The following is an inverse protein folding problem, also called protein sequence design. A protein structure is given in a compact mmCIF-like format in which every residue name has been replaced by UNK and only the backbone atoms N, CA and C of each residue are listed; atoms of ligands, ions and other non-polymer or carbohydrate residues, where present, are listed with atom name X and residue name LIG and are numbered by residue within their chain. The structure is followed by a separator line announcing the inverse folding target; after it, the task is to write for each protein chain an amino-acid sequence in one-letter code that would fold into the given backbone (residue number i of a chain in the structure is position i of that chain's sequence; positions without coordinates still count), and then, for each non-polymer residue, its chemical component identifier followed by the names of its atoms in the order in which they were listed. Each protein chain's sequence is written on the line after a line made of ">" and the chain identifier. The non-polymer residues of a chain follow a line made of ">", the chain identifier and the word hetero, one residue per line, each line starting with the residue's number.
data_IF_387281951779
#
_entry.id   IF_387281951779
#
_cell.length_a   1.000
_cell.length_b   1.000
_cell.length_c   1.000
_cell.angle_alpha   90.00
_cell.angle_beta   90.00
_cell.angle_gamma   90.00
#
_symmetry.space_group_name_H-M   'P 1'
#
loop_
_entity.id
_entity.type
_entity.pdbx_description
1 polymer ?
#
# COMPACT_ATOMS: atom_id res chain seq x y z
N UNK A 1 -13.05 21.22 8.85
CA UNK A 1 -12.22 21.56 8.51
C UNK A 1 -11.23 20.38 7.85
N UNK A 2 -10.47 20.24 6.74
CA UNK A 2 -10.45 19.22 5.84
C UNK A 2 -8.75 19.41 5.98
N UNK A 3 -8.48 18.43 6.18
CA UNK A 3 -6.66 17.79 6.23
C UNK A 3 -6.14 18.80 5.07
N UNK A 4 -6.55 18.93 4.13
CA UNK A 4 -5.96 20.00 3.44
C UNK A 4 -5.83 21.70 3.70
N UNK A 5 -6.68 22.11 4.16
CA UNK A 5 -6.64 23.32 4.92
C UNK A 5 -5.93 23.66 6.18
N UNK A 6 -5.35 22.53 6.91
CA UNK A 6 -4.16 22.87 7.87
C UNK A 6 -3.31 23.12 7.62
N UNK A 7 -2.41 22.62 5.68
CA UNK A 7 -1.48 22.97 5.23
C UNK A 7 -1.20 24.45 4.69
N UNK A 8 -2.10 24.48 4.44
CA UNK A 8 -2.16 26.31 3.83
C UNK A 8 -2.18 27.23 5.00
N UNK A 9 -2.79 27.22 6.29
CA UNK A 9 -2.99 28.08 7.05
C UNK A 9 -1.36 28.37 7.98
N UNK A 10 -0.74 27.49 8.17
CA UNK A 10 0.59 27.39 8.45
C UNK A 10 1.69 28.55 7.94
N UNK A 11 1.30 29.13 7.10
CA UNK A 11 2.38 30.15 6.49
C UNK A 11 1.87 31.71 6.23
N UNK A 12 1.62 32.43 7.84
CA UNK A 12 1.60 33.49 7.55
C UNK A 12 2.22 34.42 8.95
N UNK A 13 2.86 34.94 8.48
CA UNK A 13 3.90 35.67 10.28
C UNK A 13 4.61 34.97 11.20
N UNK A 14 5.57 34.91 10.65
CA UNK A 14 6.44 35.56 11.58
C UNK A 14 8.25 36.01 11.51
N UNK A 15 8.30 37.41 11.24
CA UNK A 15 9.37 37.88 10.90
C UNK A 15 10.20 38.05 11.76
N UNK A 16 11.58 37.48 12.17
CA UNK A 16 12.20 37.86 13.25
C UNK A 16 13.67 37.83 12.70
N UNK A 17 14.11 39.05 12.77
CA UNK A 17 15.33 39.55 12.70
C UNK A 17 17.01 39.03 12.02
N UNK A 18 17.40 39.44 11.01
CA UNK A 18 18.56 39.38 10.27
C UNK A 18 19.42 39.32 11.09
N UNK A 19 20.23 38.05 11.66
CA UNK A 19 21.62 38.22 12.35
C UNK A 19 22.55 37.29 11.14
N UNK A 20 23.18 38.30 10.60
CA UNK A 20 24.36 37.92 9.55
C UNK A 20 25.27 37.08 9.88
N UNK A 21 25.18 35.49 9.75
CA UNK A 21 26.40 34.59 9.93
C UNK A 21 26.81 34.65 8.33
N UNK A 22 28.26 35.19 8.40
CA UNK A 22 29.25 35.36 7.54
C UNK A 22 29.34 33.87 6.86
N UNK A 23 28.87 33.61 5.53
CA UNK A 23 29.45 32.40 5.22
C UNK A 23 30.98 31.57 5.25
N UNK A 24 31.33 30.83 5.33
CA UNK A 24 32.18 29.71 5.34
C UNK A 24 32.01 29.74 3.82
N UNK A 25 33.01 30.22 3.01
CA UNK A 25 33.12 29.27 1.32
C UNK A 25 32.83 28.17 1.70
N UNK A 26 31.70 27.35 1.19
CA UNK A 26 31.49 26.24 0.55
C UNK A 26 32.21 25.73 -0.77
N UNK A 27 33.15 24.65 -0.67
CA UNK A 27 33.35 23.81 -1.89
C UNK A 27 31.88 23.33 -2.76
N UNK A 28 32.06 24.72 -4.03
CA UNK A 28 31.26 24.35 -4.91
C UNK A 28 31.74 22.78 -5.49
N UNK A 29 30.81 21.44 -5.33
CA UNK A 29 31.37 20.48 -6.39
C UNK A 29 30.95 19.24 -6.14
N UNK A 30 30.75 18.89 -4.50
CA UNK A 30 30.40 17.42 -4.38
C UNK A 30 29.21 17.41 -3.92
N UNK A 31 28.43 16.27 -4.82
CA UNK A 31 27.39 15.96 -4.70
C UNK A 31 26.75 15.08 -4.07
N UNK A 32 26.03 14.89 -3.15
CA UNK A 32 25.84 13.81 -2.02
C UNK A 32 25.72 12.81 -2.70
N UNK A 33 26.59 11.55 -2.73
CA UNK A 33 26.38 10.49 -2.81
C UNK A 33 25.50 9.63 -2.40
N UNK A 34 24.48 9.08 -2.79
CA UNK A 34 23.45 8.51 -2.53
C UNK A 34 23.99 7.46 -1.22
N UNK A 35 23.39 7.57 0.03
CA UNK A 35 23.66 6.59 0.84
C UNK A 35 23.65 5.45 0.46
N UNK A 36 24.33 4.48 0.54
CA UNK A 36 24.55 2.84 -0.32
C UNK A 36 24.24 2.09 1.09
N UNK A 37 23.90 2.53 1.94
CA UNK A 37 23.33 2.12 3.78
C UNK A 37 21.89 2.46 3.61
N UNK A 38 20.82 1.68 3.15
CA UNK A 38 19.41 2.10 3.31
C UNK A 38 18.93 1.99 5.17
N UNK A 39 18.35 3.33 5.20
CA UNK A 39 18.19 3.53 6.78
C UNK A 39 16.92 2.68 6.73
N UNK A 40 16.04 1.70 6.13
CA UNK A 40 15.29 0.57 6.24
C UNK A 40 16.26 -0.58 7.13
N UNK A 41 17.48 -0.59 7.31
CA UNK A 41 17.75 -1.50 8.06
C UNK A 41 18.39 -1.17 9.75
N UNK A 42 17.77 0.00 9.92
CA UNK A 42 17.71 0.20 11.31
C UNK A 42 18.09 -0.80 12.40
N UNK A 43 18.31 -1.20 13.08
CA UNK A 43 18.46 -2.53 13.75
C UNK A 43 17.86 -2.45 15.04
N UNK A 44 16.52 -1.33 15.28
CA UNK A 44 16.25 -1.16 16.45
C UNK A 44 14.32 -1.68 16.68
N UNK A 45 14.43 -2.64 15.45
CA UNK A 45 13.07 -3.11 15.25
C UNK A 45 12.95 -4.75 16.37
N UNK A 46 13.08 -4.52 17.40
CA UNK A 46 13.14 -5.81 18.56
C UNK A 46 10.97 -6.27 18.32
N UNK A 47 11.23 -7.30 18.12
CA UNK A 47 9.78 -8.00 17.70
C UNK A 47 9.20 -8.35 19.06
N UNK A 48 8.51 -8.11 19.87
CA UNK A 48 7.41 -9.21 21.20
C UNK A 48 8.21 -10.73 21.07
N UNK A 49 8.77 -10.77 22.29
CA UNK A 49 9.33 -12.30 22.39
C UNK A 49 7.78 -12.75 22.27
N UNK A 50 6.99 -13.81 21.58
CA UNK A 50 5.51 -14.15 21.47
C UNK A 50 5.15 -15.37 22.05
N UNK A 51 6.84 -16.13 22.50
CA UNK A 51 6.64 -17.31 23.31
C UNK A 51 6.52 -17.05 24.68
N UNK A 52 6.81 -15.94 25.14
CA UNK A 52 6.54 -15.43 26.75
C UNK A 52 5.06 -15.31 26.83
N UNK A 53 4.70 -15.23 25.71
CA UNK A 53 2.96 -13.92 25.97
C UNK A 53 2.17 -15.42 25.29
N UNK A 54 0.63 -14.73 26.01
CA UNK A 54 -0.36 -15.77 25.61
C UNK A 54 -0.61 -15.98 24.50
N UNK A 55 -0.93 -17.41 24.22
CA UNK A 55 -1.57 -17.96 22.67
C UNK A 55 -2.71 -18.20 23.04
N UNK A 56 -3.37 -17.86 22.56
CA UNK A 56 -5.26 -18.66 22.27
C UNK A 56 -5.42 -19.04 20.58
N UNK A 57 -6.04 -19.93 20.17
CA UNK A 57 -5.91 -20.86 19.63
C UNK A 57 -7.86 -20.47 19.21
N UNK A 58 -7.98 -20.94 17.87
CA UNK A 58 -9.13 -20.28 16.97
C UNK A 58 -9.19 -21.33 16.03
N UNK A 59 -10.59 -21.69 15.92
CA UNK A 59 -10.95 -22.85 15.15
C UNK A 59 -12.24 -23.40 14.84
N UNK A 60 -12.63 -23.68 14.06
CA UNK A 60 -14.35 -24.09 13.62
C UNK A 60 -14.71 -25.08 13.93
N UNK A 61 -13.81 -26.39 14.81
CA UNK A 61 -13.80 -27.11 16.15
C UNK A 61 -13.78 -27.06 17.09
N UNK A 62 -12.33 -27.34 17.07
CA UNK A 62 -12.20 -27.54 19.03
C UNK A 62 -10.42 -26.51 18.65
N UNK A 63 -10.80 -25.33 19.88
CA UNK A 63 -9.86 -24.95 19.96
C UNK A 63 -10.09 -23.70 21.53
N UNK A 64 -9.45 -23.01 21.50
CA UNK A 64 -9.92 -21.96 23.02
C UNK A 64 -11.33 -21.18 22.81
N UNK A 65 -11.30 -20.74 21.58
CA UNK A 65 -12.27 -20.73 20.90
C UNK A 65 -12.66 -20.68 19.64
N UNK A 66 -14.36 -21.23 19.62
CA UNK A 66 -14.66 -22.20 18.46
C UNK A 66 -15.55 -20.88 17.34
N UNK A 67 -14.74 -21.47 16.37
CA UNK A 67 -16.07 -20.50 15.08
C UNK A 67 -15.12 -20.18 13.69
N UNK A 68 -16.07 -19.97 12.48
CA UNK A 68 -15.29 -20.01 12.06
C UNK A 68 -15.73 -18.36 10.90
N UNK A 69 -15.78 -17.20 11.70
CA UNK A 69 -15.76 -16.10 10.88
C UNK A 69 -14.90 -14.98 11.84
N UNK A 70 -14.39 -13.43 11.24
CA UNK A 70 -14.35 -12.59 11.71
C UNK A 70 -14.73 -12.63 13.15
N UNK A 71 -15.92 -12.45 13.74
CA UNK A 71 -16.28 -12.40 15.38
C UNK A 71 -15.39 -13.48 16.03
N UNK A 72 -15.16 -14.42 15.92
CA UNK A 72 -14.32 -15.41 16.78
C UNK A 72 -12.73 -15.01 16.89
N UNK A 73 -12.22 -14.35 15.98
CA UNK A 73 -10.85 -13.80 15.53
C UNK A 73 -10.73 -12.71 16.48
N UNK A 74 -11.87 -12.09 16.25
CA UNK A 74 -11.71 -10.47 16.89
C UNK A 74 -11.91 -10.65 18.44
N UNK A 75 -12.68 -11.53 18.94
CA UNK A 75 -12.91 -12.13 20.67
C UNK A 75 -11.10 -12.39 20.68
N UNK A 76 -10.64 -13.42 20.07
CA UNK A 76 -9.48 -13.57 20.46
C UNK A 76 -8.33 -12.42 20.48
N UNK A 77 -8.39 -12.34 19.13
CA UNK A 77 -7.65 -10.48 19.72
C UNK A 77 -7.93 -9.53 20.67
N UNK A 78 -9.07 -9.10 20.99
CA UNK A 78 -9.19 -8.76 22.06
C UNK A 78 -8.79 -9.09 23.36
N UNK A 79 -8.82 -10.53 23.40
CA UNK A 79 -8.47 -11.26 24.75
C UNK A 79 -7.19 -11.35 24.73
N UNK A 80 -6.27 -11.59 23.78
CA UNK A 80 -4.84 -10.94 24.38
C UNK A 80 -4.22 -9.60 24.32
N UNK A 81 -4.84 -8.26 23.79
CA UNK A 81 -4.38 -7.24 23.29
C UNK A 81 -4.83 -7.09 25.18
N UNK A 82 -5.94 -7.23 25.70
CA UNK A 82 -6.36 -7.13 27.35
C UNK A 82 -5.47 -7.54 28.08
N UNK A 83 -4.62 -8.54 27.79
CA UNK A 83 -3.22 -8.90 28.73
C UNK A 83 -2.10 -8.39 28.01
N UNK A 84 -1.48 -7.76 27.84
CA UNK A 84 -0.73 -6.44 27.49
C UNK A 84 0.07 -7.13 25.83
N UNK A 85 -1.10 -8.11 25.11
CA UNK A 85 -0.73 -8.76 23.59
C UNK A 85 -0.29 -10.23 23.95
N UNK A 86 -0.48 -10.44 22.70
CA UNK A 86 0.18 -12.17 22.35
C UNK A 86 -0.30 -12.62 20.84
N UNK A 87 -0.51 -13.91 21.03
CA UNK A 87 -0.79 -14.98 19.69
C UNK A 87 -2.39 -14.79 19.51
N UNK A 88 -2.61 -14.97 18.62
CA UNK A 88 -4.03 -15.31 17.84
C UNK A 88 -3.54 -16.36 17.00
N UNK A 89 -3.56 -17.58 17.77
CA UNK A 89 -3.38 -19.19 16.53
C UNK A 89 -4.74 -19.61 15.89
N UNK A 90 -4.60 -19.52 14.89
CA UNK A 90 -5.84 -19.64 13.61
C UNK A 90 -5.24 -20.90 13.16
N UNK A 91 -6.36 -21.90 13.38
CA UNK A 91 -5.56 -23.27 13.09
C UNK A 91 -6.40 -23.41 11.64
N UNK A 92 -6.14 -24.67 10.88
CA UNK A 92 -6.29 -25.08 10.09
C UNK A 92 -8.20 -24.97 9.92
N UNK A 93 -8.84 -24.29 8.51
CA UNK A 93 -9.77 -23.85 8.27
C UNK A 93 -10.02 -22.64 7.43
N UNK A 94 -11.78 -22.70 6.50
CA UNK A 94 -11.91 -21.81 6.50
C UNK A 94 -12.59 -20.85 6.61
N UNK A 95 -12.05 -19.40 6.78
CA UNK A 95 -13.10 -18.34 7.97
C UNK A 95 -13.59 -17.38 7.33
N UNK A 96 -15.18 -16.72 7.10
CA UNK A 96 -15.50 -16.28 6.30
C UNK A 96 -15.91 -15.04 6.81
N UNK A 97 -15.33 -13.97 6.08
CA UNK A 97 -15.52 -12.94 6.81
C UNK A 97 -16.40 -11.71 6.31
N UNK A 98 -17.53 -10.87 7.42
CA UNK A 98 -18.53 -10.20 6.65
C UNK A 98 -18.04 -8.78 7.63
N UNK A 99 -17.03 -8.72 8.52
CA UNK A 99 -16.39 -7.36 8.48
C UNK A 99 -14.19 -7.98 8.63
N UNK A 100 -14.03 -6.52 8.80
CA UNK A 100 -12.76 -6.53 9.20
C UNK A 100 -12.50 -7.13 10.61
N UNK A 101 -11.83 -7.88 10.81
CA UNK A 101 -10.51 -8.25 12.49
C UNK A 101 -9.99 -6.30 12.40
N UNK A 102 -10.54 -6.16 13.19
CA UNK A 102 -9.39 -4.57 14.19
C UNK A 102 -8.07 -5.00 14.77
N UNK A 103 -7.34 -4.74 14.36
CA UNK A 103 -6.04 -5.54 15.12
C UNK A 103 -5.88 -4.46 16.59
N UNK A 104 -5.08 -4.56 17.43
CA UNK A 104 -4.64 -3.83 18.59
C UNK A 104 -3.06 -4.05 18.66
N UNK A 105 -2.48 -3.14 19.46
CA UNK A 105 -0.86 -2.88 19.55
C UNK A 105 -0.44 -4.58 20.58
N UNK A 106 0.94 -4.83 20.01
CA UNK A 106 1.24 -6.32 20.49
C UNK A 106 0.48 -7.52 20.00
N UNK A 107 -0.13 -7.68 19.11
CA UNK A 107 -0.89 -9.10 18.66
C UNK A 107 0.18 -9.26 17.26
N UNK A 108 -0.03 -10.92 17.43
CA UNK A 108 0.61 -11.75 16.58
C UNK A 108 -0.69 -12.25 15.81
N UNK A 109 -1.02 -12.22 14.45
CA UNK A 109 -2.19 -13.33 14.22
C UNK A 109 -1.07 -14.68 13.58
N UNK A 110 -1.25 -15.44 13.61
CA UNK A 110 -0.65 -16.81 13.21
C UNK A 110 -1.61 -18.10 12.55
N UNK A 111 -1.35 -17.74 11.35
CA UNK A 111 -2.31 -19.10 10.78
C UNK A 111 -1.17 -20.47 10.87
N UNK A 112 -1.90 -21.68 10.01
CA UNK A 112 -0.73 -22.77 9.59
C UNK A 112 -0.76 -22.51 7.98
N UNK A 113 -0.71 -21.90 7.60
CA UNK A 113 0.30 -22.11 5.82
C UNK A 113 -1.38 -21.95 5.53
N UNK A 114 -0.98 -22.41 4.10
CA UNK A 114 -2.54 -22.55 3.13
C UNK A 114 -3.70 -23.24 3.52
N UNK A 115 -3.34 -23.86 4.45
CA UNK A 115 -4.27 -24.50 5.03
C UNK A 115 -5.21 -23.59 6.19
N UNK A 116 -5.01 -22.11 6.25
CA UNK A 116 -5.76 -21.28 6.81
C UNK A 116 -6.04 -20.48 5.90
N UNK A 117 -7.28 -20.36 5.51
CA UNK A 117 -7.74 -19.33 4.56
C UNK A 117 -9.18 -18.49 5.47
N UNK A 118 -8.80 -17.14 4.83
CA UNK A 118 -9.46 -16.23 5.58
C UNK A 118 -10.09 -15.77 4.17
N UNK A 119 -11.32 -15.90 4.37
CA UNK A 119 -11.92 -15.55 2.91
C UNK A 119 -13.01 -14.20 2.79
N UNK A 120 -13.34 -13.28 1.80
CA UNK A 120 -14.86 -12.22 2.58
C UNK A 120 -15.72 -12.81 1.44
N UNK A 121 -16.68 -12.51 2.49
CA UNK A 121 -18.44 -13.02 2.20
C UNK A 121 -18.28 -12.09 0.78
N UNK A 122 -19.27 -12.60 -0.64
CA UNK A 122 -19.63 -11.53 -1.27
C UNK A 122 -20.48 -10.64 -0.85
N UNK A 123 -19.98 -8.97 -1.64
CA UNK A 123 -20.37 -7.79 -0.78
C UNK A 123 -22.05 -7.63 -1.66
N UNK A 124 -22.63 -6.88 -0.22
CA UNK A 124 -24.20 -6.44 -0.49
C UNK A 124 -24.01 -5.11 -1.33
N UNK A 125 -24.80 -4.32 -1.49
CA UNK A 125 -25.18 -3.00 -1.77
C UNK A 125 -26.71 -2.26 -1.57
N UNK A 126 -26.85 -1.05 -0.83
CA UNK A 126 -28.05 -1.03 -0.88
C UNK A 126 -27.70 0.63 -0.97
N UNK A 127 -28.79 1.65 -1.61
CA UNK A 127 -29.23 3.10 -1.23
C UNK A 127 -29.88 3.09 0.34
N UNK A 128 -29.41 4.77 0.80
CA UNK A 128 -29.90 5.28 1.78
C UNK A 128 -31.34 5.79 1.22
N UNK A 129 -32.31 5.59 2.38
CA UNK A 129 -33.31 6.59 2.36
C UNK A 129 -33.65 8.07 2.95
N UNK A 130 -32.95 8.37 4.01
CA UNK A 130 -32.94 9.16 4.23
C UNK A 130 -31.35 9.88 4.48
N UNK A 131 -30.99 11.32 4.51
CA UNK A 131 -30.16 12.16 4.95
C UNK A 131 -29.45 11.68 6.11
N UNK A 132 -28.22 12.05 6.31
CA UNK A 132 -27.33 12.11 7.53
C UNK A 132 -26.04 12.56 7.78
N UNK A 133 -26.51 13.84 8.86
CA UNK A 133 -25.33 14.45 9.59
C UNK A 133 -24.31 14.06 9.61
N UNK A 134 -22.65 14.79 9.45
CA UNK A 134 -21.17 14.32 9.94
C UNK A 134 -21.49 13.87 11.57
N UNK A 135 -22.34 14.38 12.23
CA UNK A 135 -21.85 13.88 13.37
C UNK A 135 -23.22 12.90 14.11
N UNK A 136 -24.07 12.38 13.08
CA UNK A 136 -24.68 10.97 12.96
C UNK A 136 -24.16 9.98 13.21
N UNK A 137 -24.85 8.82 13.87
CA UNK A 137 -24.33 7.51 14.52
C UNK A 137 -25.15 6.48 14.03
N UNK A 138 -26.10 6.86 12.78
CA UNK A 138 -27.22 5.86 12.15
C UNK A 138 -27.31 6.26 11.00
N UNK A 139 -27.52 5.26 9.82
CA UNK A 139 -28.04 5.58 8.50
C UNK A 139 -29.55 4.70 8.44
N UNK A 140 -30.35 5.25 7.38
CA UNK A 140 -31.49 4.02 7.43
C UNK A 140 -31.36 3.85 5.67
N UNK A 141 -31.32 2.41 5.53
CA UNK A 141 -31.23 1.83 4.15
C UNK A 141 -32.86 2.38 3.73
N UNK A 142 -32.49 2.10 1.74
CA UNK A 142 -34.11 1.70 1.16
C UNK A 142 -34.22 0.36 1.57
N UNK A 143 -33.24 -0.64 1.54
CA UNK A 143 -33.97 -1.74 1.70
C UNK A 143 -32.48 -2.58 2.59
N UNK A 144 -32.56 -3.05 3.30
CA UNK A 144 -31.43 -3.47 4.52
C UNK A 144 -31.67 -5.13 4.21
N UNK A 145 -32.14 -5.52 2.98
CA UNK A 145 -32.13 -7.16 3.12
C UNK A 145 -30.70 -7.47 2.90
N UNK A 146 -30.12 -8.83 3.86
CA UNK A 146 -29.40 -9.85 3.67
C UNK A 146 -27.79 -8.25 4.77
N UNK A 147 -27.99 -7.59 4.82
CA UNK A 147 -27.35 -6.66 6.03
C UNK A 147 -27.60 -7.38 7.66
N UNK A 148 -26.40 -6.99 8.72
CA UNK A 148 -26.77 -7.44 9.59
C UNK A 148 -25.94 -6.80 10.47
N UNK A 149 -26.31 -7.07 11.87
CA UNK A 149 -25.52 -6.41 12.93
C UNK A 149 -24.02 -7.00 12.83
N UNK A 150 -23.07 -6.28 12.63
CA UNK A 150 -21.59 -6.69 12.99
C UNK A 150 -21.06 -6.50 11.52
N UNK A 151 -21.85 -5.90 10.30
CA UNK A 151 -21.46 -5.61 9.03
C UNK A 151 -20.17 -4.54 9.28
N UNK A 152 -18.72 -4.46 8.43
CA UNK A 152 -18.37 -3.89 7.96
C UNK A 152 -18.84 -3.39 6.47
N UNK A 153 -19.36 -2.17 6.41
CA UNK A 153 -19.76 -1.07 5.75
C UNK A 153 -18.95 -0.08 4.93
N UNK A 154 -18.66 0.44 3.85
CA UNK A 154 -17.87 1.37 3.29
C UNK A 154 -19.18 2.59 2.46
N UNK A 155 -19.42 3.54 2.59
CA UNK A 155 -20.53 4.53 2.77
C UNK A 155 -19.73 5.51 1.45
N UNK A 156 -20.22 5.46 0.11
CA UNK A 156 -19.67 6.57 -0.62
C UNK A 156 -20.39 7.63 -1.08
N UNK A 157 -20.56 9.34 -1.10
CA UNK A 157 -20.89 10.01 -1.12
C UNK A 157 -20.40 11.09 -1.57
N UNK A 158 -20.86 11.73 -3.09
CA UNK A 158 -20.41 12.85 -3.53
C UNK A 158 -20.44 14.17 -2.71
N UNK A 159 -19.60 14.81 -2.32
CA UNK A 159 -19.80 16.28 -1.42
C UNK A 159 -19.95 16.98 -2.79
N UNK A 160 -21.13 17.89 -2.05
CA UNK A 160 -21.83 18.58 -2.83
C UNK A 160 -21.48 19.50 -2.99
N UNK A 161 -20.25 20.20 -2.60
CA UNK A 161 -19.71 21.52 -2.80
C UNK A 161 -18.39 21.81 -3.56
N UNK A 162 -18.22 20.52 -3.30
CA UNK A 162 -16.64 20.01 -4.34
C UNK A 162 -16.58 19.05 -5.28
N UNK A 163 -17.95 18.10 -5.23
CA UNK A 163 -17.76 16.88 -6.15
C UNK A 163 -16.76 16.04 -5.95
N UNK A 164 -15.97 15.97 -5.31
CA UNK A 164 -15.42 15.30 -4.50
C UNK A 164 -16.02 13.51 -4.01
N UNK A 165 -15.48 12.39 -3.87
CA UNK A 165 -15.75 11.37 -3.62
C UNK A 165 -15.31 11.53 -2.53
N UNK A 166 -16.40 11.41 -1.48
CA UNK A 166 -15.82 10.75 0.12
C UNK A 166 -16.19 9.07 -0.10
N UNK A 167 -15.55 8.50 1.06
CA UNK A 167 -15.27 6.94 1.64
C UNK A 167 -15.31 7.13 3.20
N UNK A 168 -16.24 6.10 3.47
CA UNK A 168 -16.81 6.23 4.95
C UNK A 168 -16.79 5.06 5.53
N UNK A 169 -15.31 4.26 6.11
CA UNK A 169 -15.93 2.98 6.60
C UNK A 169 -16.48 2.77 8.57
N UNK A 170 -17.35 2.47 8.34
CA UNK A 170 -18.21 1.88 9.55
C UNK A 170 -18.61 0.10 9.91
N UNK A 171 -18.83 -0.07 10.84
CA UNK A 171 -19.70 -0.96 11.40
C UNK A 171 -21.05 -1.02 11.52
N UNK A 172 -21.88 -1.79 11.88
CA UNK A 172 -23.17 -1.87 11.90
C UNK A 172 -23.59 -2.46 12.65
N UNK A 173 -23.72 -1.83 14.01
CA UNK A 173 -23.80 -2.11 15.60
C UNK A 173 -25.24 -2.38 16.37
N UNK A 174 -26.25 -1.75 15.70
CA UNK A 174 -27.81 -2.07 16.06
C UNK A 174 -28.42 -1.91 14.82
N UNK A 175 -29.48 -2.73 14.78
CA UNK A 175 -31.12 -2.47 13.92
C UNK A 175 -32.40 -2.47 14.66
N UNK A 176 -33.12 -1.26 13.94
CA UNK A 176 -34.39 -1.24 13.87
C UNK A 176 -35.26 -1.23 12.62
N UNK A 177 -35.72 -2.04 11.72
CA UNK A 177 -35.77 -2.18 10.39
C UNK A 177 -34.92 -2.26 9.71
N UNK A 178 -35.10 -1.02 8.54
CA UNK A 178 -34.20 -0.52 8.20
C UNK A 178 -33.32 0.70 8.62
N UNK A 179 -33.15 1.16 9.52
CA UNK A 179 -32.40 1.93 10.45
C UNK A 179 -31.08 1.10 11.25
N UNK A 180 -30.20 1.47 10.70
CA UNK A 180 -28.73 0.89 11.67
C UNK A 180 -28.21 1.80 12.19
N UNK A 181 -27.80 2.06 13.50
CA UNK A 181 -26.73 2.06 14.40
C UNK A 181 -25.14 1.97 13.66
N UNK A 182 -24.06 2.88 13.69
CA UNK A 182 -22.90 2.38 13.55
C UNK A 182 -21.71 2.68 14.56
N UNK A 183 -21.14 2.15 14.26
CA UNK A 183 -20.00 2.27 15.38
C UNK A 183 -19.33 3.77 15.89
N UNK A 184 -19.45 4.49 15.45
CA UNK A 184 -18.99 6.03 15.26
C UNK A 184 -19.79 6.82 14.28
N UNK A 185 -19.80 8.09 14.37
CA UNK A 185 -20.29 8.99 14.21
C UNK A 185 -19.43 9.39 12.29
N UNK A 186 -20.19 9.94 11.39
CA UNK A 186 -20.45 9.70 10.16
C UNK A 186 -19.12 10.63 10.31
N UNK A 187 -18.25 11.35 10.64
CA UNK A 187 -17.57 12.61 10.33
C UNK A 187 -17.24 13.21 8.80
N UNK A 188 -18.65 13.12 7.91
CA UNK A 188 -18.91 13.79 6.74
C UNK A 188 -20.56 13.67 6.72
N UNK A 189 -20.77 14.53 5.91
CA UNK A 189 -22.20 14.44 5.26
C UNK A 189 -22.71 13.35 4.69
N UNK A 190 -23.63 12.51 4.89
CA UNK A 190 -24.33 11.74 3.62
C UNK A 190 -25.66 11.99 3.03
N UNK A 191 -25.83 13.15 2.24
CA UNK A 191 -26.96 13.46 2.04
C UNK A 191 -27.73 13.14 0.78
N UNK A 192 -28.54 12.49 0.16
CA UNK A 192 -29.11 12.05 -0.55
C UNK A 192 -28.79 12.58 -1.83
N UNK A 193 -28.72 13.79 -2.26
CA UNK A 193 -28.15 14.54 -3.33
C UNK A 193 -26.95 14.31 -3.64
N UNK A 194 -25.89 13.93 -2.88
CA UNK A 194 -24.97 13.40 -3.43
C UNK A 194 -24.63 11.82 -3.65
N UNK A 195 -25.76 11.19 -3.89
CA UNK A 195 -26.27 9.64 -4.20
C UNK A 195 -25.40 8.55 -3.58
N UNK A 196 -25.59 8.77 -2.52
CA UNK A 196 -25.32 7.95 -1.30
C UNK A 196 -25.07 6.62 -1.98
N UNK A 197 -24.05 5.40 -1.59
CA UNK A 197 -23.77 4.05 -1.60
C UNK A 197 -23.33 3.35 -0.11
N UNK A 198 -23.99 2.39 -0.28
CA UNK A 198 -23.70 1.57 0.70
C UNK A 198 -23.41 -0.02 0.77
N UNK A 199 -21.93 -0.09 0.83
CA UNK A 199 -21.96 -1.34 0.31
C UNK A 199 -21.00 -2.16 1.41
N UNK A 200 -21.23 -3.52 1.47
CA UNK A 200 -20.35 -4.53 2.54
C UNK A 200 -19.23 -5.16 2.26
N UNK A 201 -18.11 -3.44 2.13
CA UNK A 201 -16.59 -3.71 1.85
C UNK A 201 -15.60 -3.10 3.12
N UNK A 202 -14.64 -3.61 3.57
CA UNK A 202 -13.81 -3.51 4.15
C UNK A 202 -12.63 -4.56 3.95
N UNK A 203 -11.23 -4.14 4.68
CA UNK A 203 -10.23 -4.89 4.27
C UNK A 203 -10.46 -5.86 5.28
N UNK A 204 -9.66 -7.35 5.21
CA UNK A 204 -9.73 -8.80 5.95
C UNK A 204 -9.44 -8.45 7.71
N UNK A 205 -7.94 -7.84 7.59
CA UNK A 205 -7.21 -7.07 8.68
C UNK A 205 -7.36 -5.82 8.28
N UNK A 206 -7.21 -4.59 9.29
CA UNK A 206 -7.01 -3.34 9.83
C UNK A 206 -6.40 -2.96 10.97
N UNK A 207 -5.78 -2.41 10.51
CA UNK A 207 -4.96 -1.27 12.13
C UNK A 207 -4.97 -0.21 11.77
N UNK A 208 -5.38 0.35 13.42
CA UNK A 208 -4.90 2.11 12.66
C UNK A 208 -4.65 2.16 14.15
N UNK A 209 -3.30 2.94 14.16
CA UNK A 209 -2.57 4.10 15.34
C UNK A 209 -2.04 3.10 16.09
N UNK A 210 -1.60 1.75 15.85
CA UNK A 210 -1.25 0.69 16.47
C UNK A 210 0.31 0.14 16.12
N UNK A 211 0.77 -0.65 17.07
CA UNK A 211 2.15 -0.88 17.16
C UNK A 211 2.35 -2.25 17.42
N UNK A 212 3.36 -2.75 16.70
CA UNK A 212 3.99 -4.08 17.13
C UNK A 212 3.22 -4.91 17.08
N UNK A 213 2.31 -5.45 15.36
CA UNK A 213 1.67 -6.17 15.25
C UNK A 213 2.96 -7.34 13.89
N UNK A 214 2.09 -8.37 13.79
CA UNK A 214 2.82 -9.67 12.84
C UNK A 214 1.92 -10.24 12.89
N UNK A 215 2.04 -10.87 11.69
CA UNK A 215 1.07 -11.58 10.63
C UNK A 215 2.41 -12.75 9.88
N UNK A 216 1.68 -13.92 10.18
CA UNK A 216 2.55 -15.27 9.73
C UNK A 216 1.59 -16.05 9.39
N UNK A 217 2.15 -16.80 8.17
CA UNK A 217 1.90 -18.51 7.92
C UNK A 217 0.21 -18.16 7.47
N UNK A 218 -0.20 -17.23 6.58
CA UNK A 218 -1.88 -17.33 6.46
C UNK A 218 -2.09 -17.06 5.32
N UNK A 219 -3.13 -17.30 5.03
CA UNK A 219 -3.98 -17.49 3.13
C UNK A 219 -5.23 -16.18 3.69
N UNK A 220 -5.21 -15.03 2.50
CA UNK A 220 -6.00 -14.17 2.93
C UNK A 220 -6.61 -14.11 1.40
N UNK A 221 -8.11 -14.20 0.94
CA UNK A 221 -9.01 -14.75 -0.32
C UNK A 221 -9.54 -13.39 -0.33
N UNK A 222 -9.65 -11.79 -1.14
CA UNK A 222 -10.71 -11.06 -1.14
C UNK A 222 -11.89 -11.24 -1.73
N UNK A 223 -11.78 -12.30 -2.84
CA UNK A 223 -13.14 -12.97 -3.66
C UNK A 223 -13.48 -12.05 -4.28
N UNK A 224 -12.81 -11.63 -5.01
CA UNK A 224 -12.97 -10.40 -6.28
C UNK A 224 -13.79 -10.50 -7.34
N UNK A 225 -14.04 -11.88 -7.34
CA UNK A 225 -15.36 -12.02 -8.71
C UNK A 225 -16.62 -11.43 -7.77
N UNK A 226 -16.98 -11.52 -6.63
CA UNK A 226 -18.01 -11.22 -5.86
C UNK A 226 -18.09 -9.98 -5.16
N UNK A 227 -17.31 -9.32 -5.08
CA UNK A 227 -17.03 -7.74 -4.27
C UNK A 227 -16.59 -7.08 -5.13
N UNK A 228 -17.26 -5.25 -4.96
CA UNK A 228 -16.99 -4.37 -5.42
C UNK A 228 -15.58 -3.93 -5.11
N UNK A 229 -15.11 -2.85 -6.27
CA UNK A 229 -13.76 -2.21 -5.96
C UNK A 229 -14.21 -1.30 -4.54
N UNK A 230 -12.66 -1.56 -3.94
CA UNK A 230 -12.23 -0.72 -2.47
C UNK A 230 -10.70 -0.53 -3.19
N UNK A 231 -10.87 1.13 -3.60
CA UNK A 231 -9.11 1.77 -3.25
C UNK A 231 -7.70 0.79 -2.23
N UNK A 232 -7.31 1.23 -2.42
CA UNK A 232 -5.83 0.32 -1.54
C UNK A 232 -5.40 1.98 -0.21
N UNK A 233 -5.92 2.75 -0.69
CA UNK A 233 -5.94 3.74 0.42
C UNK A 233 -6.89 3.92 1.68
N UNK A 234 -8.18 2.98 1.40
CA UNK A 234 -9.04 2.57 2.41
C UNK A 234 -9.43 1.12 2.78
N UNK A 235 -8.45 0.09 2.02
CA UNK A 235 -8.62 -1.48 2.43
C UNK A 235 -7.56 -2.60 1.51
N UNK A 236 -7.65 -3.40 1.51
CA UNK A 236 -7.14 -4.62 0.83
C UNK A 236 -7.23 -5.54 2.04
N UNK A 237 -6.55 -7.28 1.16
CA UNK A 237 -6.58 -7.97 2.33
C UNK A 237 -6.19 -7.67 3.78
N UNK A 238 -4.52 -6.90 3.60
CA UNK A 238 -4.07 -6.32 5.18
C UNK A 238 -4.30 -5.09 4.34
N UNK A 239 -4.94 -3.73 5.64
CA UNK A 239 -4.97 -2.21 5.65
C UNK A 239 -4.60 -1.92 7.06
N UNK A 240 -3.45 -1.27 6.66
CA UNK A 240 -2.50 -0.75 8.15
C UNK A 240 -2.61 0.91 8.12
N UNK A 241 -2.98 1.78 8.42
CA UNK A 241 -2.79 2.98 8.78
C UNK A 241 -2.23 3.52 9.96
N UNK A 242 -1.09 4.97 10.01
CA UNK A 242 -0.61 5.15 10.90
C UNK A 242 -0.21 4.59 12.25
N UNK A 243 0.54 3.35 11.92
CA UNK A 243 1.11 1.91 12.34
C UNK A 243 2.69 2.35 12.74
N UNK A 244 3.20 1.39 13.37
CA UNK A 244 4.59 1.44 13.61
C UNK A 244 5.21 -0.17 14.16
N UNK A 245 6.01 -0.67 13.33
CA UNK A 245 6.55 -1.97 13.62
C UNK A 245 5.92 -2.72 13.24
N UNK A 246 5.29 -2.86 12.03
CA UNK A 246 4.54 -3.62 11.54
C UNK A 246 5.01 -4.81 10.84
N UNK A 247 5.16 -6.61 10.95
CA UNK A 247 5.67 -7.73 10.35
C UNK A 247 4.90 -8.36 9.70
N UNK A 248 4.89 -8.90 8.66
CA UNK A 248 4.19 -9.79 7.52
C UNK A 248 5.46 -10.73 6.95
N UNK A 249 4.67 -12.06 7.20
CA UNK A 249 5.96 -12.89 6.96
C UNK A 249 5.11 -14.48 5.77
N UNK A 250 5.66 -15.11 5.50
CA UNK A 250 4.87 -15.58 4.64
C UNK A 250 3.48 -16.13 4.60
N UNK A 251 2.62 -14.48 4.32
CA UNK A 251 1.53 -14.09 4.12
C UNK A 251 1.21 -14.81 2.60
N UNK A 252 -0.40 -15.41 2.32
CA UNK A 252 -0.46 -15.09 0.71
C UNK A 252 -1.24 -14.42 1.22
N UNK A 253 -1.39 -13.02 -0.19
CA UNK A 253 -2.98 -12.18 -0.19
C UNK A 253 -3.35 -12.30 -1.65
N UNK A 254 -4.52 -12.68 -1.56
CA UNK A 254 -4.94 -12.89 -3.19
C UNK A 254 -6.25 -12.78 -3.31
N UNK A 255 -6.64 -12.23 -4.80
CA UNK A 255 -8.18 -12.07 -5.56
C UNK A 255 -8.74 -11.16 -4.38
N UNK A 256 -8.42 -10.04 -4.23
CA UNK A 256 -8.87 -9.14 -3.89
C UNK A 256 -9.31 -7.69 -4.59
N UNK A 257 -10.72 -7.00 -4.75
CA UNK A 257 -10.51 -6.03 -5.71
C UNK A 257 -10.53 -4.59 -5.55
N UNK A 258 -9.16 -4.76 -5.26
CA UNK A 258 -8.34 -3.64 -4.73
C UNK A 258 -6.63 -3.93 -4.82
N UNK A 259 -6.43 -3.66 -3.34
CA UNK A 259 -4.92 -3.65 -2.72
C UNK A 259 -4.92 -4.96 -2.60
N UNK A 260 -3.33 -5.38 -2.73
CA UNK A 260 -3.48 -6.80 -1.56
C UNK A 260 -3.03 -6.32 -0.29
N UNK A 261 -2.39 -5.70 -0.41
CA UNK A 261 -1.50 -5.13 0.98
C UNK A 261 -1.03 -4.09 0.80
N UNK A 262 -1.89 -3.18 1.83
CA UNK A 262 -1.79 -1.50 1.74
C UNK A 262 -1.03 -1.23 3.27
N UNK A 263 -0.42 -0.40 3.45
CA UNK A 263 0.00 0.48 4.52
C UNK A 263 0.14 1.99 4.23
N UNK A 264 -0.13 2.88 4.82
CA UNK A 264 -0.74 4.15 4.86
C UNK A 264 -0.21 5.14 5.92
N UNK A 265 1.08 6.18 5.88
CA UNK A 265 2.09 6.65 6.94
C UNK A 265 2.42 5.96 8.21
N UNK A 266 2.60 4.83 7.99
CA UNK A 266 3.42 3.59 8.64
C UNK A 266 5.15 3.37 8.53
N UNK A 267 5.64 3.34 9.99
CA UNK A 267 6.90 2.93 9.74
C UNK A 267 7.51 2.05 9.98
N UNK A 268 8.80 1.30 9.86
CA UNK A 268 9.48 0.53 10.17
C UNK A 268 8.82 -1.21 9.74
N UNK A 269 7.91 -1.22 8.79
CA UNK A 269 6.66 -2.08 8.27
C UNK A 269 7.96 -2.82 7.29
N UNK A 270 8.07 -4.61 7.47
CA UNK A 270 8.60 -5.26 7.23
C UNK A 270 7.55 -6.76 6.25
N UNK A 271 8.06 -6.70 4.93
CA UNK A 271 6.90 -7.41 4.46
C UNK A 271 8.02 -8.62 3.87
N UNK A 272 8.25 -9.71 4.13
CA UNK A 272 9.04 -10.60 3.90
C UNK A 272 8.31 -12.04 3.48
N UNK A 273 9.00 -12.52 2.49
CA UNK A 273 8.27 -14.56 1.94
C UNK A 273 6.96 -14.04 1.73
N UNK A 274 6.42 -13.01 1.31
CA UNK A 274 4.76 -12.63 1.04
C UNK A 274 4.14 -13.36 -0.54
N UNK A 275 3.15 -13.74 -1.08
CA UNK A 275 2.76 -13.40 -1.86
C UNK A 275 1.65 -13.06 -2.66
N UNK A 276 1.88 -11.48 -3.20
CA UNK A 276 0.65 -11.02 -3.13
C UNK A 276 0.23 -11.02 -4.80
N UNK A 277 -0.89 -11.66 -5.16
CA UNK A 277 -1.73 -12.03 -6.55
C UNK A 277 -3.08 -11.71 -7.23
N UNK A 278 -2.85 -11.63 -7.81
CA UNK A 278 -4.22 -11.43 -8.92
C UNK A 278 -5.51 -10.59 -8.09
N UNK A 279 -5.12 -9.13 -7.82
CA UNK A 279 -5.49 -8.44 -7.35
C UNK A 279 -6.06 -7.58 -8.68
N UNK A 280 -7.23 -6.74 -8.67
CA UNK A 280 -6.93 -5.51 -9.59
C UNK A 280 -6.68 -4.70 -9.18
N UNK A 281 -6.07 -3.98 -8.47
CA UNK A 281 -4.97 -2.87 -7.75
C UNK A 281 -3.65 -3.41 -7.68
N UNK A 282 -3.06 -3.15 -6.63
CA UNK A 282 -1.37 -3.09 -6.43
C UNK A 282 -1.04 -3.99 -5.58
N UNK A 283 -0.19 -4.89 -5.84
CA UNK A 283 0.02 -5.64 -5.00
C UNK A 283 0.67 -5.83 -3.51
N UNK A 284 1.56 -5.20 -3.64
CA UNK A 284 1.73 -4.41 -2.30
C UNK A 284 1.80 -2.58 -2.15
N UNK A 285 1.49 -2.11 -1.90
CA UNK A 285 1.52 -0.65 -1.48
C UNK A 285 1.59 0.02 -0.13
N UNK A 286 3.76 0.54 -0.17
CA UNK A 286 3.97 1.19 0.58
C UNK A 286 3.22 2.50 0.51
N UNK A 287 2.38 3.60 1.25
CA UNK A 287 1.62 4.46 0.48
C UNK A 287 2.19 5.29 1.42
N UNK A 288 1.58 6.83 1.41
CA UNK A 288 1.18 8.26 1.94
C UNK A 288 2.52 8.46 3.33
N UNK A 289 3.90 8.39 3.08
CA UNK A 289 4.63 8.94 4.13
C UNK A 289 4.95 7.81 5.22
N UNK A 290 4.81 6.53 4.44
CA UNK A 290 5.75 5.69 4.68
C UNK A 290 7.23 5.62 4.80
N UNK A 291 8.10 5.12 5.98
CA UNK A 291 9.10 5.33 6.16
C UNK A 291 9.92 4.26 6.50
N UNK A 292 11.24 3.83 5.74
CA UNK A 292 12.09 2.81 6.55
C UNK A 292 11.22 1.36 5.97
N UNK A 293 10.43 0.96 4.86
CA UNK A 293 9.76 -0.30 4.64
C UNK A 293 11.01 -1.20 4.09
N UNK A 294 11.19 -2.31 4.74
CA UNK A 294 11.30 -3.56 3.85
C UNK A 294 11.01 -4.57 3.44
N UNK A 295 10.72 -4.19 2.18
CA UNK A 295 10.18 -5.30 1.32
C UNK A 295 11.07 -6.29 0.83
N UNK A 296 10.81 -7.58 1.14
CA UNK A 296 12.06 -8.51 0.68
C UNK A 296 11.57 -9.77 0.35
N UNK A 297 12.35 -10.48 -0.81
CA UNK A 297 11.62 -11.92 -0.94
C UNK A 297 10.07 -12.22 -1.48
N UNK A 298 9.42 -11.12 -1.75
CA UNK A 298 8.29 -11.08 -1.73
C UNK A 298 8.19 -11.77 -3.40
N UNK A 299 6.39 -12.17 -3.75
CA UNK A 299 6.11 -12.79 -5.01
C UNK A 299 5.26 -11.68 -4.96
N UNK A 300 4.85 -10.94 -6.40
CA UNK A 300 4.02 -10.02 -6.66
C UNK A 300 3.40 -10.15 -8.29
N UNK A 301 2.89 -10.88 -8.23
CA UNK A 301 1.88 -11.41 -9.34
C UNK A 301 0.73 -11.17 -9.78
N UNK A 302 0.62 -11.33 -11.23
CA UNK A 302 -0.97 -10.76 -12.21
C UNK A 302 -1.68 -9.96 -11.21
N UNK A 303 -1.53 -8.80 -11.17
CA UNK A 303 -1.66 -7.31 -10.30
C UNK A 303 -1.67 -6.60 -11.41
N UNK A 304 -2.43 -5.35 -10.94
CA UNK A 304 -2.50 -3.81 -11.90
C UNK A 304 -0.98 -3.28 -11.77
N UNK A 305 -0.58 -3.34 -10.96
CA UNK A 305 0.94 -3.10 -10.36
C UNK A 305 1.53 -3.85 -9.34
N UNK A 306 2.52 -4.10 -9.58
CA UNK A 306 3.30 -5.41 -8.70
C UNK A 306 3.50 -4.27 -7.16
N UNK A 307 4.33 -3.52 -7.12
CA UNK A 307 5.03 -2.79 -5.93
C UNK A 307 4.91 -1.14 -6.52
N UNK A 308 3.83 -0.78 -5.91
CA UNK A 308 3.88 0.96 -6.06
C UNK A 308 3.92 1.86 -4.60
N UNK A 309 5.21 2.59 -4.61
CA UNK A 309 5.46 3.86 -3.80
C UNK A 309 4.23 4.70 -4.01
N UNK A 310 3.63 5.47 -2.59
CA UNK A 310 2.92 6.39 -3.08
C UNK A 310 3.24 7.28 -1.91
N UNK A 311 3.28 8.58 -2.57
CA UNK A 311 3.24 9.84 -1.63
C UNK A 311 3.94 10.07 -0.38
N UNK A 312 5.33 10.32 -0.88
CA UNK A 312 6.41 10.03 0.18
C UNK A 312 6.96 8.95 0.98
N UNK A 313 6.97 7.76 0.36
CA UNK A 313 7.45 7.01 1.18
C UNK A 313 9.13 7.01 1.17
N UNK A 314 10.14 7.02 1.95
CA UNK A 314 11.05 7.40 2.01
C UNK A 314 12.22 6.05 2.83
N UNK A 315 13.15 6.11 2.63
CA UNK A 315 14.12 5.65 2.98
C UNK A 315 14.01 4.02 3.09
N UNK A 316 13.22 3.35 2.06
CA UNK A 316 12.41 2.17 2.11
C UNK A 316 13.72 1.35 1.00
N UNK A 317 13.61 -0.06 2.08
CA UNK A 317 14.40 -1.03 1.05
C UNK A 317 13.16 -1.89 0.19
N UNK A 318 13.29 -2.12 -1.23
CA UNK A 318 12.82 -3.24 -1.88
C UNK A 318 13.95 -4.52 -2.30
N UNK A 319 14.05 -5.46 -1.61
CA UNK A 319 14.81 -6.09 -2.26
C UNK A 319 14.86 -7.71 -3.32
N UNK A 320 15.62 -8.81 -3.79
CA UNK A 320 15.12 -10.16 -3.51
C UNK A 320 13.86 -10.54 -3.69
N UNK A 321 12.71 -9.45 -4.44
CA UNK A 321 11.65 -9.49 -5.00
C UNK A 321 11.55 -10.41 -6.33
N UNK A 322 10.38 -10.85 -6.24
CA UNK A 322 9.97 -11.52 -8.23
C UNK A 322 8.37 -11.25 -8.07
N UNK A 323 8.50 -10.44 -9.34
CA UNK A 323 7.50 -8.88 -9.93
C UNK A 323 6.82 -9.87 -11.18
N UNK A 324 6.13 -10.58 -11.50
CA UNK A 324 5.94 -10.83 -12.82
C UNK A 324 4.37 -10.66 -13.15
N UNK A 325 4.32 -10.29 -14.31
CA UNK A 325 2.99 -10.39 -15.36
C UNK A 325 1.96 -9.04 -14.65
N UNK A 326 2.37 -8.58 -14.09
CA UNK A 326 1.44 -7.34 -13.60
C UNK A 326 1.13 -6.09 -14.95
N UNK A 327 -0.11 -6.23 -14.71
CA UNK A 327 -0.83 -5.61 -16.44
C UNK A 327 -0.42 -3.85 -16.59
N UNK A 328 0.47 -3.06 -15.80
CA UNK A 328 0.85 -2.01 -15.75
C UNK A 328 2.31 -2.30 -15.94
N UNK A 329 2.63 -1.59 -13.97
CA UNK A 329 3.91 -1.54 -14.27
C UNK A 329 4.19 -2.52 -13.36
N UNK A 330 5.49 -3.49 -13.10
CA UNK A 330 6.36 -3.90 -11.99
C UNK A 330 6.33 -3.33 -11.24
N UNK A 331 7.54 -2.35 -10.92
CA UNK A 331 7.45 -1.46 -9.65
C UNK A 331 7.29 0.08 -9.95
N UNK A 332 6.63 1.26 -9.35
CA UNK A 332 5.84 2.29 -9.51
C UNK A 332 6.58 3.42 -8.64
N UNK A 333 6.94 4.07 -8.77
CA UNK A 333 7.42 5.16 -7.70
C UNK A 333 7.42 6.33 -8.04
N UNK A 334 6.92 7.65 -7.31
CA UNK A 334 6.54 8.92 -7.68
C UNK A 334 6.41 10.09 -6.55
N UNK A 335 5.22 10.36 -6.87
CA UNK A 335 5.32 11.48 -5.67
C UNK A 335 5.92 11.85 -4.18
N UNK A 336 7.22 12.51 -3.71
CA UNK A 336 7.80 12.45 -2.75
C UNK A 336 8.54 11.11 -2.60
N UNK A 337 8.68 10.43 -3.43
CA UNK A 337 9.08 8.65 -2.95
C UNK A 337 11.00 9.00 -3.19
N UNK A 338 11.33 9.17 -1.94
CA UNK A 338 12.56 9.53 -2.15
C UNK A 338 13.70 8.79 -1.03
N UNK A 339 14.82 8.74 -1.24
CA UNK A 339 15.96 7.97 -1.22
C UNK A 339 15.73 6.62 -0.20
N UNK A 340 14.95 6.04 -1.61
CA UNK A 340 14.78 4.28 -1.45
C UNK A 340 15.84 3.59 -2.47
N UNK A 341 16.24 2.51 -1.87
CA UNK A 341 17.32 1.45 -2.44
C UNK A 341 16.18 0.14 -2.78
N UNK A 342 16.35 0.07 -4.22
CA UNK A 342 15.55 -1.10 -5.29
C UNK A 342 16.70 -1.91 -5.76
N UNK A 343 17.19 -2.83 -4.76
CA UNK A 343 17.81 -3.83 -5.63
C UNK A 343 17.58 -5.47 -5.45
N UNK A 344 18.60 -6.29 -5.92
CA UNK A 344 18.59 -7.53 -6.31
C UNK A 344 17.00 -7.89 -7.00
N UNK A 345 16.07 -7.50 -7.19
CA UNK A 345 14.64 -7.55 -7.64
C UNK A 345 14.81 -8.37 -8.98
N UNK A 346 13.77 -9.12 -9.03
CA UNK A 346 13.10 -9.67 -10.98
C UNK A 346 12.25 -9.22 -11.19
N UNK A 347 12.25 -8.50 -11.82
CA UNK A 347 10.87 -7.87 -12.66
C UNK A 347 10.54 -8.81 -13.95
N UNK A 348 9.82 -9.35 -14.29
CA UNK A 348 9.62 -9.86 -15.07
C UNK A 348 7.89 -9.73 -16.05
N UNK A 349 8.01 -9.52 -17.29
CA UNK A 349 6.79 -9.74 -18.28
C UNK A 349 5.79 -8.49 -18.05
N UNK A 350 6.11 -7.54 -17.11
CA UNK A 350 5.19 -6.45 -17.05
C UNK A 350 4.38 -5.61 -18.14
N UNK A 351 3.59 -5.20 -18.04
CA UNK A 351 2.97 -4.85 -19.11
C UNK A 351 3.56 -3.49 -20.05
N UNK A 352 3.99 -2.25 -19.48
CA UNK A 352 3.93 -0.68 -20.16
C UNK A 352 5.28 -1.03 -19.53
N UNK A 353 5.77 -1.07 -18.29
CA UNK A 353 6.99 -0.72 -17.66
C UNK A 353 7.14 -1.57 -16.90
N UNK A 354 8.99 -1.96 -16.91
CA UNK A 354 9.63 -2.56 -15.33
C UNK A 354 9.45 -2.01 -14.37
N UNK A 355 9.96 -0.79 -14.44
CA UNK A 355 10.31 0.20 -13.02
C UNK A 355 9.91 1.73 -13.91
N UNK A 356 8.98 2.01 -13.36
CA UNK A 356 8.49 3.96 -13.49
C UNK A 356 8.79 4.50 -12.35
N UNK A 357 9.43 5.65 -12.81
CA UNK A 357 9.06 6.84 -12.36
C UNK A 357 8.57 8.08 -13.03
N UNK A 358 7.25 8.44 -11.97
CA UNK A 358 5.77 8.72 -12.34
C UNK A 358 6.08 10.44 -12.94
N UNK A 359 5.68 11.00 -13.64
CA UNK A 359 5.94 12.71 -13.37
C UNK A 359 5.01 12.68 -12.73
N UNK A 360 4.92 14.05 -11.78
CA UNK A 360 4.33 14.37 -10.80
C UNK A 360 4.25 16.08 -11.24
N UNK A 361 3.65 16.88 -10.25
CA UNK A 361 2.82 17.87 -10.70
C UNK A 361 4.03 19.10 -10.45
N UNK A 362 5.37 18.90 -9.88
CA UNK A 362 6.37 19.90 -9.68
C UNK A 362 7.50 19.14 -9.13
N UNK A 363 8.85 19.91 -9.12
CA UNK A 363 10.15 19.37 -9.51
C UNK A 363 10.06 18.76 -7.55
N UNK A 364 9.42 19.32 -6.62
CA UNK A 364 9.71 19.21 -5.29
C UNK A 364 8.94 17.70 -5.22
N UNK A 365 7.97 17.61 -6.08
CA UNK A 365 7.23 16.10 -6.03
C UNK A 365 7.56 15.04 -6.63
N UNK A 366 8.23 14.84 -7.45
CA UNK A 366 9.14 13.74 -7.92
C UNK A 366 10.03 12.80 -7.27
N UNK A 367 10.02 11.50 -7.70
CA UNK A 367 10.92 10.25 -7.40
C UNK A 367 12.20 10.35 -7.32
N UNK A 368 12.76 11.69 -6.46
CA UNK A 368 14.52 12.11 -6.51
C UNK A 368 15.39 11.13 -5.33
N UNK A 369 16.64 11.07 -5.78
CA UNK A 369 17.32 10.87 -5.27
C UNK A 369 17.06 8.91 -4.98
N UNK A 370 16.63 8.10 -5.67
CA UNK A 370 16.54 6.52 -5.59
C UNK A 370 17.48 6.12 -6.22
N UNK A 371 18.11 4.48 -5.74
CA UNK A 371 19.08 3.99 -6.28
C UNK A 371 18.22 2.42 -6.81
N UNK A 372 18.65 2.38 -7.72
CA UNK A 372 18.03 0.95 -8.47
C UNK A 372 19.30 0.38 -9.18
N UNK A 373 19.81 -0.47 -8.39
CA UNK A 373 20.60 -1.54 -8.51
C UNK A 373 20.53 -3.26 -8.92
N UNK A 374 21.34 -3.31 -9.62
CA UNK A 374 21.62 -5.20 -9.75
C UNK A 374 19.97 -6.11 -9.89
N UNK A 375 18.71 -5.07 -10.37
CA UNK A 375 17.76 -5.71 -10.56
C UNK A 375 17.49 -6.14 -12.12
N UNK A 376 17.23 -7.55 -12.42
CA UNK A 376 16.84 -8.08 -13.61
C UNK A 376 15.69 -7.84 -13.99
N UNK A 377 15.30 -6.98 -15.35
CA UNK A 377 14.73 -6.65 -15.73
C UNK A 377 14.09 -7.77 -16.83
N UNK A 378 13.19 -8.49 -17.25
CA UNK A 378 12.90 -9.59 -18.25
C UNK A 378 11.85 -9.19 -19.23
N UNK A 379 12.04 -8.41 -20.22
CA UNK A 379 10.77 -8.10 -20.53
C UNK A 379 9.66 -7.34 -20.53
N UNK A 380 8.88 -6.75 -21.01
CA UNK A 380 7.91 -5.75 -21.26
C UNK A 380 6.51 -6.37 -22.52
N UNK A 381 5.37 -6.46 -22.09
CA UNK A 381 4.40 -7.11 -23.25
C UNK A 381 4.50 -6.44 -23.73
N UNK A 382 3.90 -5.25 -23.90
CA UNK A 382 3.44 -4.22 -24.81
C UNK A 382 4.06 -3.65 -25.84
N UNK A 383 3.69 -3.12 -27.10
CA UNK A 383 4.87 -2.85 -28.32
C UNK A 383 5.51 -1.56 -27.97
N UNK A 384 5.56 -0.77 -27.32
CA UNK A 384 5.98 0.26 -26.59
C UNK A 384 6.75 0.46 -25.56
N UNK A 385 6.66 -0.59 -24.77
CA UNK A 385 6.87 -1.28 -22.82
C UNK A 385 8.75 -0.86 -23.50
N UNK A 386 8.91 -0.28 -21.63
CA UNK A 386 10.08 0.60 -21.38
C UNK A 386 10.27 -0.49 -19.99
N UNK A 387 11.67 -0.81 -20.34
CA UNK A 387 12.70 -1.43 -19.06
C UNK A 387 12.75 -0.72 -17.99
N UNK A 388 12.82 0.78 -18.25
CA UNK A 388 13.31 1.72 -16.74
C UNK A 388 12.72 2.91 -17.46
N UNK A 389 11.63 3.74 -16.76
CA UNK A 389 11.22 4.84 -17.30
C UNK A 389 10.99 5.64 -16.50
N UNK A 390 12.00 6.70 -17.05
CA UNK A 390 12.39 8.25 -15.81
C UNK A 390 11.26 9.08 -16.46
N UNK A 391 10.46 9.87 -15.56
CA UNK A 391 9.55 10.90 -16.54
C UNK A 391 9.75 12.28 -15.56
N UNK A 392 9.09 13.11 -16.55
CA UNK A 392 9.15 14.11 -15.32
C UNK A 392 10.49 15.11 -14.95
N UNK A 393 10.48 15.96 -13.95
CA UNK A 393 11.45 16.67 -13.60
C UNK A 393 12.64 15.88 -12.50
N UNK A 394 12.23 14.40 -12.59
CA UNK A 394 12.81 13.50 -11.48
C UNK A 394 14.40 13.53 -11.49
N UNK A 395 15.09 13.46 -10.56
CA UNK A 395 16.68 13.78 -10.55
C UNK A 395 17.20 12.85 -9.70
N UNK A 396 18.80 13.27 -9.57
CA UNK A 396 19.79 12.58 -8.58
C UNK A 396 19.20 10.69 -8.39
N UNK A 397 18.72 10.44 -9.72
CA UNK A 397 18.92 9.02 -10.03
C UNK A 397 20.43 7.94 -10.04
N UNK A 398 20.70 6.92 -9.22
CA UNK A 398 21.41 6.41 -9.69
C UNK A 398 21.27 4.90 -9.93
N UNK A 399 21.36 4.38 -11.40
CA UNK A 399 21.09 3.30 -12.00
C UNK A 399 22.36 2.67 -12.55
N UNK A 400 22.84 1.16 -11.82
CA UNK A 400 24.04 0.65 -12.04
C UNK A 400 23.81 -0.87 -11.64
N UNK A 401 24.46 -1.11 -12.46
CA UNK A 401 24.78 -2.86 -12.31
C UNK A 401 23.42 -3.31 -13.19
N UNK A 402 22.62 -2.98 -13.17
CA UNK A 402 20.82 -3.34 -13.96
C UNK A 402 21.10 -4.68 -15.08
N UNK A 403 20.45 -5.66 -15.16
CA UNK A 403 20.13 -6.05 -16.41
C UNK A 403 18.94 -6.54 -16.69
N UNK A 404 19.16 -5.41 -17.94
CA UNK A 404 17.25 -4.85 -18.68
C UNK A 404 17.58 -5.58 -19.75
N UNK A 405 16.87 -6.52 -20.21
CA UNK A 405 16.88 -7.33 -21.63
C UNK A 405 15.63 -8.07 -21.89
N UNK A 406 15.29 -7.39 -23.24
CA UNK A 406 14.06 -7.55 -23.94
C UNK A 406 13.58 -9.26 -24.14
N UNK A 407 12.96 -10.26 -24.10
CA UNK A 407 12.49 -11.26 -24.28
C UNK A 407 11.54 -11.42 -25.35
N UNK A 408 11.74 -12.11 -26.78
CA UNK A 408 11.33 -12.11 -28.29
C UNK A 408 11.49 -11.01 -28.76
N UNK A 409 10.45 -10.56 -29.96
CA UNK A 409 11.06 -9.32 -30.64
C UNK A 409 11.21 -7.86 -30.41
N UNK A 410 12.02 -7.19 -30.50
CA UNK A 410 12.17 -5.93 -30.15
C UNK A 410 11.22 -5.04 -29.91
N UNK A 411 10.25 -4.78 -31.11
CA UNK A 411 9.47 -3.61 -31.88
C UNK A 411 10.10 -2.19 -31.49
N UNK A 412 9.31 -1.36 -30.97
CA UNK A 412 9.38 -0.18 -30.52
C UNK A 412 9.71 -0.13 -29.34
N UNK A 413 9.91 -0.86 -28.47
CA UNK A 413 10.76 -1.51 -26.84
C UNK A 413 12.04 -0.44 -26.48
N UNK A 414 11.89 0.12 -25.36
CA UNK A 414 13.23 0.90 -24.80
C UNK A 414 13.60 0.31 -23.75
N UNK A 415 14.49 -0.06 -23.68
CA UNK A 415 15.81 -0.32 -22.71
C UNK A 415 15.44 0.38 -21.45
N UNK A 416 16.12 1.62 -21.01
CA UNK A 416 16.11 2.74 -20.69
C UNK A 416 15.73 4.46 -21.42
N UNK A 417 14.46 5.15 -20.62
CA UNK A 417 13.97 5.83 -21.03
C UNK A 417 14.01 7.35 -20.12
N UNK A 418 15.11 8.28 -20.80
CA UNK A 418 15.22 9.47 -19.88
C UNK A 418 14.35 10.42 -20.35
N UNK A 419 13.36 11.12 -19.58
CA UNK A 419 12.45 12.01 -20.17
C UNK A 419 13.40 13.50 -19.94
N UNK A 420 12.75 14.45 -20.99
CA UNK A 420 13.37 15.77 -21.18
C UNK A 420 13.45 16.79 -20.54
N UNK A 421 12.97 16.27 -18.73
CA UNK A 421 13.19 17.37 -17.93
C UNK A 421 13.62 16.62 -16.80
N UNK A 422 14.16 15.75 -16.92
CA UNK A 422 15.05 14.73 -15.99
C UNK A 422 16.58 14.96 -15.73
N UNK A 423 16.78 15.37 -14.50
CA UNK A 423 18.30 15.74 -13.96
C UNK A 423 19.23 14.71 -13.20
N UNK A 424 20.59 14.95 -13.21
CA UNK A 424 21.31 14.18 -12.56
C UNK A 424 21.43 12.72 -12.44
N UNK A 425 21.16 12.06 -13.91
CA UNK A 425 20.66 10.85 -14.38
C UNK A 425 22.21 9.85 -14.25
N UNK A 426 22.18 9.17 -13.51
CA UNK A 426 23.69 8.84 -13.61
C UNK A 426 23.11 7.01 -13.89
N UNK A 427 24.12 6.70 -14.80
CA UNK A 427 23.78 5.09 -15.49
C UNK A 427 25.64 4.68 -15.65
N UNK A 428 25.32 3.37 -14.90
CA UNK A 428 27.03 2.71 -15.04
C UNK A 428 26.35 1.23 -14.96
N UNK A 429 27.36 0.44 -15.52
CA UNK A 429 27.49 -0.81 -15.85
C UNK A 429 25.94 -1.56 -16.00
N UNK A 430 25.02 -0.82 -16.21
CA UNK A 430 23.62 -1.99 -16.96
C UNK A 430 24.28 -2.38 -18.14
N UNK A 431 23.82 -3.47 -18.41
CA UNK A 431 23.80 -4.49 -19.28
C UNK A 431 22.10 -4.15 -19.96
N UNK A 432 22.25 -3.65 -21.22
CA UNK A 432 20.76 -3.83 -21.74
C UNK A 432 20.77 -4.39 -23.24
N UNK A 433 19.80 -5.11 -23.62
CA UNK A 433 19.75 -6.11 -24.94
C UNK A 433 18.72 -6.46 -25.03
N UNK A 434 18.43 -6.65 -26.34
CA UNK A 434 17.25 -7.46 -27.12
C UNK A 434 15.96 -6.48 -27.34
N UNK A 435 16.51 -4.75 -26.98
CA UNK A 435 15.30 -3.28 -26.94
C UNK A 435 15.75 -2.86 -28.66
N UNK A 436 14.87 -2.21 -29.34
CA UNK A 436 14.69 -0.98 -29.98
C UNK A 436 16.14 -0.59 -30.03
N UNK A 437 15.76 0.66 -29.08
CA UNK A 437 16.55 1.04 -28.93
C UNK A 437 17.21 1.04 -27.10
N UNK A 438 18.14 1.19 -26.76
CA UNK A 438 18.96 0.16 -25.40
C UNK A 438 19.02 1.94 -24.14
N UNK A 439 19.40 3.02 -24.72
CA UNK A 439 18.91 4.04 -24.19
C UNK A 439 18.10 5.17 -24.92
N UNK A 440 17.16 5.72 -24.63
CA UNK A 440 16.58 6.72 -25.08
C UNK A 440 16.51 7.99 -24.41
N UNK A 441 17.04 9.14 -24.65
CA UNK A 441 17.73 10.04 -23.80
C UNK A 441 17.25 11.17 -24.64
N UNK A 442 16.03 11.77 -23.85
CA UNK A 442 15.65 13.19 -24.52
C UNK A 442 15.84 14.33 -24.19
N UNK A 443 16.84 14.38 -22.93
CA UNK A 443 17.36 15.31 -22.29
C UNK A 443 17.93 16.51 -23.74
N UNK A 444 17.69 17.43 -23.71
CA UNK A 444 18.35 18.87 -24.36
C UNK A 444 19.52 18.59 -24.12
N UNK A 445 20.63 18.21 -25.06
CA UNK A 445 21.93 18.09 -25.01
C UNK A 445 22.27 19.96 -24.69
N UNK A 446 22.24 20.49 -24.03
CA UNK A 446 22.53 22.04 -23.59
C UNK A 446 24.23 21.85 -24.63
N UNK A 447 23.96 22.64 -26.06
CA UNK A 447 24.82 22.73 -26.99
C UNK A 447 25.74 23.92 -26.23
N UNK A 448 26.95 23.32 -26.27
CA UNK A 448 28.10 24.34 -26.46
C UNK A 448 27.73 24.98 -27.98
N UNK A 449 27.94 26.24 -28.31
CA UNK A 449 27.53 26.93 -28.92
C UNK A 449 29.38 27.90 -29.11
#
# INVERSE_FOLDING_TARGET
>A
MNRRDFVTAAFTNLAIGSAALRGVPGRAGEQPVPDKNPRATSGDHIEPSWAERLTLTVSPQKADLVGANEKVIQAAVDSVARWGGGTVKILPGTYRFRNAVYLQNNVRILGSGPETVIIKEPSLMAKLSDDSDWFDQEITFTDATGFEIGDGICIRVKDEDKGELKVIKRTLVARNGNRFKLDRALRENVFLQGEPKVESLFPLFSGENIADVTFENIALDGNKANNQNLDGNYAGCIWMQDCIRITMRNVTARNYNGDGISWQICHDVRVEDCHSHDHTGLGLHPGSGSQRSIIRRNRMVGNDQGLFFCWGVRWGLAEKNFIEGNRLYGISIGHHDTDNVIRDNEVRASGEVGILFRMEGGPAFQGNRNVIEKNRILGVTQDRGIGIDIQGRTNSLTITQNEIRQIGAPKQRVGIRIGPEAEQITLADNRIDGFAEAVLDLRKKNGKA
#
